data_IF_805112532422
#
_entry.id   IF_805112532422
#
_cell.length_a   1.000
_cell.length_b   1.000
_cell.length_c   1.000
_cell.angle_alpha   90.00
_cell.angle_beta   90.00
_cell.angle_gamma   90.00
#
_symmetry.space_group_name_H-M   'P 1'
#
loop_
_entity.id
_entity.type
_entity.pdbx_description
1 polymer ?
#
# COMPACT_ATOMS: atom_id res chain seq x y z
N UNK A 1 9.47 37.73 -5.34
CA UNK A 1 8.81 36.38 -5.05
C UNK A 1 7.99 36.42 -6.63
N UNK A 2 7.46 35.18 -7.22
CA UNK A 2 6.81 34.70 -8.18
C UNK A 2 5.81 34.15 -7.88
N UNK A 3 5.10 34.57 -7.99
CA UNK A 3 3.58 33.17 -8.70
C UNK A 3 3.56 32.28 -8.99
N UNK A 4 3.70 31.03 -8.49
CA UNK A 4 3.25 30.00 -9.02
C UNK A 4 2.30 29.27 -9.18
N UNK A 5 1.27 28.53 -9.84
CA UNK A 5 0.33 28.07 -10.00
C UNK A 5 0.38 26.59 -9.87
N UNK A 6 -0.05 26.05 -8.68
CA UNK A 6 0.36 24.17 -8.65
C UNK A 6 -0.66 23.78 -8.53
N UNK A 7 -0.34 22.21 -8.28
CA UNK A 7 -1.58 20.93 -7.85
C UNK A 7 -0.99 20.07 -7.02
N UNK A 8 -1.87 20.35 -5.70
CA UNK A 8 -1.51 19.41 -4.74
C UNK A 8 -2.50 18.03 -5.08
N UNK A 9 -2.02 16.86 -5.14
CA UNK A 9 -2.33 15.47 -5.55
C UNK A 9 -2.94 14.52 -3.95
N UNK A 10 -3.64 13.98 -4.13
CA UNK A 10 -4.10 13.24 -2.91
C UNK A 10 -4.73 12.08 -3.26
N UNK A 11 -3.63 10.53 -2.76
CA UNK A 11 -4.59 9.81 -3.25
C UNK A 11 -4.53 8.75 -1.86
N UNK A 12 -5.81 8.46 -1.72
CA UNK A 12 -6.31 6.91 -0.56
C UNK A 12 -6.30 5.86 -1.56
N UNK A 13 -5.65 4.56 -1.24
CA UNK A 13 -5.84 2.84 -1.63
C UNK A 13 -6.14 1.97 -0.37
N UNK A 14 -6.93 1.28 -0.73
CA UNK A 14 -6.99 0.30 0.55
C UNK A 14 -5.90 -0.83 -0.41
N UNK A 15 -5.69 -1.60 0.79
CA UNK A 15 -5.17 -3.11 0.62
C UNK A 15 -4.87 -4.13 1.63
N UNK A 16 -5.99 -4.46 1.49
CA UNK A 16 -6.79 -5.45 2.47
C UNK A 16 -6.25 -7.03 2.48
N UNK A 17 -6.63 -7.97 1.50
CA UNK A 17 -6.08 -9.08 1.26
C UNK A 17 -4.71 -9.09 1.43
N UNK A 18 -3.66 -8.45 1.04
CA UNK A 18 -2.43 -8.45 0.51
C UNK A 18 -2.09 -8.27 2.04
N UNK A 19 -2.05 -7.35 2.79
CA UNK A 19 -1.93 -6.98 4.31
C UNK A 19 -2.30 -7.99 5.15
N UNK A 20 -3.50 -8.23 4.97
CA UNK A 20 -3.96 -9.80 6.06
C UNK A 20 -2.69 -10.66 5.82
N UNK A 21 -2.87 -11.51 4.59
CA UNK A 21 -2.22 -12.33 4.56
C UNK A 21 0.12 -12.43 4.63
N UNK A 22 -0.19 -11.34 3.83
CA UNK A 22 1.73 -11.33 3.96
C UNK A 22 2.12 -9.56 4.53
N UNK A 23 1.60 -9.39 5.73
CA UNK A 23 1.25 -7.48 5.83
C UNK A 23 2.56 -6.80 5.68
N UNK A 24 4.10 -7.71 6.24
CA UNK A 24 5.16 -6.48 5.47
C UNK A 24 4.94 -6.15 3.75
N UNK A 25 5.39 -7.44 3.15
CA UNK A 25 4.87 -7.17 1.93
C UNK A 25 3.66 -6.28 1.02
N UNK A 26 2.44 -6.75 1.87
CA UNK A 26 1.38 -6.17 1.47
C UNK A 26 1.01 -4.85 2.07
N UNK A 27 1.60 -4.03 3.11
CA UNK A 27 1.92 -2.98 3.05
C UNK A 27 2.70 -2.35 2.49
N UNK A 28 3.79 -2.60 2.08
CA UNK A 28 4.71 -2.10 1.52
C UNK A 28 4.71 -1.84 0.02
N UNK A 29 3.50 -2.46 -0.50
CA UNK A 29 3.12 -2.64 -1.99
C UNK A 29 1.79 -1.34 -2.15
N UNK A 30 1.18 -1.62 -0.85
CA UNK A 30 -0.19 -0.59 -0.58
C UNK A 30 0.42 0.67 -0.68
N UNK A 31 1.91 1.33 0.50
CA UNK A 31 2.25 2.16 0.46
C UNK A 31 2.83 2.68 -1.38
N UNK A 32 3.51 1.68 -1.49
CA UNK A 32 4.24 2.05 -3.20
C UNK A 32 3.17 2.35 -4.18
N UNK A 33 2.00 1.65 -4.02
CA UNK A 33 0.72 2.15 -4.78
C UNK A 33 0.24 3.52 -5.08
N UNK A 34 0.37 3.58 -3.84
CA UNK A 34 -0.22 5.15 -3.38
C UNK A 34 0.61 6.50 -4.14
N UNK A 35 1.64 5.81 -3.96
CA UNK A 35 3.24 7.22 -4.60
C UNK A 35 3.06 6.60 -5.94
N UNK A 36 3.18 5.27 -6.24
CA UNK A 36 3.07 5.56 -7.89
C UNK A 36 1.99 5.92 -8.51
N UNK A 37 1.02 5.86 -8.23
CA UNK A 37 -0.24 6.75 -8.60
C UNK A 37 -0.45 8.23 -8.58
N UNK A 38 0.43 9.01 -7.53
CA UNK A 38 0.85 10.31 -7.41
C UNK A 38 1.78 10.60 -8.40
N UNK A 39 3.19 9.81 -8.69
CA UNK A 39 4.29 10.12 -9.54
C UNK A 39 3.07 9.67 -11.00
N UNK A 40 2.62 8.67 -11.31
CA UNK A 40 1.44 9.17 -12.49
C UNK A 40 1.00 10.03 -12.88
N UNK A 41 0.17 10.95 -11.91
CA UNK A 41 -0.16 12.12 -12.42
C UNK A 41 0.14 13.16 -13.14
N UNK A 42 1.04 13.28 -13.77
CA UNK A 42 1.80 14.07 -14.64
C UNK A 42 2.51 14.07 -14.38
N UNK A 43 3.88 15.22 -15.51
CA UNK A 43 5.37 15.49 -15.09
C UNK A 43 6.09 16.28 -13.98
N UNK A 44 6.92 15.34 -13.27
CA UNK A 44 7.29 16.26 -12.17
C UNK A 44 6.69 16.25 -10.64
N UNK A 45 5.35 15.22 -10.82
CA UNK A 45 4.81 15.00 -9.59
C UNK A 45 5.54 14.28 -8.38
N UNK A 46 5.54 15.40 -7.20
CA UNK A 46 6.64 15.02 -6.24
C UNK A 46 5.36 14.59 -4.97
N UNK A 47 5.81 13.22 -4.69
CA UNK A 47 5.30 12.69 -3.28
C UNK A 47 6.10 13.23 -2.09
N UNK A 48 5.44 13.98 -1.25
CA UNK A 48 5.88 14.74 -0.25
C UNK A 48 5.63 13.63 1.51
N UNK A 49 4.92 13.59 1.50
CA UNK A 49 4.18 12.63 2.80
C UNK A 49 3.42 11.32 2.32
N UNK A 50 3.24 10.47 3.59
CA UNK A 50 2.53 9.56 3.71
C UNK A 50 2.02 9.29 5.02
N UNK A 51 0.63 8.41 4.76
CA UNK A 51 -0.16 7.87 6.19
C UNK A 51 -0.75 6.71 5.72
N UNK A 52 -0.57 5.82 7.12
CA UNK A 52 -1.19 4.52 6.58
C UNK A 52 -2.48 3.93 7.73
N UNK A 53 -3.07 3.87 7.54
CA UNK A 53 -4.70 3.64 8.55
C UNK A 53 -5.04 2.09 8.51
N UNK A 54 -5.06 1.30 9.81
CA UNK A 54 -5.26 0.29 9.62
C UNK A 54 -6.38 -0.40 10.47
N UNK A 55 -7.13 -1.15 10.15
CA UNK A 55 -8.41 -1.66 10.76
C UNK A 55 -8.24 -3.51 11.09
N UNK A 56 -8.44 -3.56 12.74
CA UNK A 56 -8.06 -5.15 12.86
C UNK A 56 -8.72 -5.18 13.45
N UNK A 57 -9.31 -6.97 13.59
CA UNK A 57 -10.02 -6.90 14.97
C UNK A 57 -8.90 -7.12 16.58
N UNK A 58 -9.97 -7.23 17.96
CA UNK A 58 -9.24 -6.56 18.75
C UNK A 58 -7.47 -7.36 19.18
N UNK A 59 -6.45 -6.65 19.42
CA UNK A 59 -5.03 -6.87 18.83
C UNK A 59 -4.87 -7.93 20.41
N UNK A 60 -5.69 -7.59 21.48
CA UNK A 60 -5.28 -8.49 22.61
C UNK A 60 -3.99 -8.15 23.42
N UNK A 61 -3.09 -7.21 23.13
CA UNK A 61 -2.15 -7.19 23.83
C UNK A 61 -2.00 -6.83 25.38
N UNK A 62 -2.78 -7.20 26.09
CA UNK A 62 -2.57 -6.31 27.37
C UNK A 62 -3.80 -7.33 28.01
N UNK A 63 -3.44 -7.98 29.40
CA UNK A 63 -4.60 -8.87 29.97
C UNK A 63 -5.75 -7.48 30.98
N UNK A 64 -6.68 -8.66 30.80
CA UNK A 64 -7.91 -7.82 31.78
C UNK A 64 -8.49 -6.55 31.20
N UNK A 65 -8.38 -6.21 30.07
CA UNK A 65 -9.41 -5.94 28.49
C UNK A 65 -10.69 -6.56 28.63
N UNK A 66 -12.00 -6.69 29.39
CA UNK A 66 -13.26 -7.38 29.10
C UNK A 66 -13.63 -7.48 27.52
N UNK A 67 -13.88 -6.01 26.83
CA UNK A 67 -14.23 -5.53 25.46
C UNK A 67 -13.14 -6.84 24.97
N UNK A 68 -11.62 -6.85 24.97
CA UNK A 68 -11.79 -7.62 24.48
C UNK A 68 -11.46 -9.21 24.34
N UNK A 69 -12.39 -9.81 24.67
CA UNK A 69 -12.70 -11.02 25.49
C UNK A 69 -13.87 -11.57 24.28
N UNK A 70 -13.08 -13.18 23.94
CA UNK A 70 -14.01 -13.92 23.36
C UNK A 70 -15.31 -13.85 22.42
N UNK A 71 -15.34 -12.58 21.38
CA UNK A 71 -15.67 -12.44 20.48
C UNK A 71 -15.39 -13.00 18.82
N UNK A 72 -14.25 -13.00 18.99
CA UNK A 72 -13.36 -13.42 17.53
C UNK A 72 -12.71 -14.97 17.82
N UNK A 73 -12.51 -15.86 17.01
CA UNK A 73 -11.64 -16.86 17.26
C UNK A 73 -10.95 -16.91 15.82
N UNK A 74 -9.42 -16.59 16.26
CA UNK A 74 -8.11 -16.82 15.43
C UNK A 74 -8.59 -17.68 13.55
N UNK A 75 -8.37 -16.99 12.58
CA UNK A 75 -8.66 -18.15 11.60
C UNK A 75 -7.36 -18.94 11.55
N UNK A 76 -8.09 -20.16 11.00
CA UNK A 76 -6.55 -21.43 10.94
C UNK A 76 -5.81 -20.92 10.02
N UNK A 77 -6.24 -20.16 8.70
CA UNK A 77 -5.27 -19.87 8.10
C UNK A 77 -4.50 -18.79 7.99
N UNK A 78 -5.05 -17.49 9.27
CA UNK A 78 -3.76 -16.98 9.26
C UNK A 78 -2.66 -17.16 10.57
N UNK A 79 -1.86 -16.85 9.77
CA UNK A 79 -0.64 -17.82 10.92
C UNK A 79 0.04 -16.69 11.54
N UNK A 80 -0.97 -15.28 11.74
CA UNK A 80 -0.53 -14.10 12.65
C UNK A 80 -1.78 -13.51 13.52
N UNK A 81 -0.98 -13.16 14.37
CA UNK A 81 -2.34 -12.66 15.25
C UNK A 81 -2.56 -10.83 14.93
N UNK A 82 -3.72 -10.58 15.25
CA UNK A 82 -3.77 -8.99 14.99
C UNK A 82 -2.71 -7.78 15.10
N UNK A 83 -1.89 -8.07 16.40
CA UNK A 83 -0.72 -7.39 17.08
C UNK A 83 0.38 -7.64 15.90
N UNK A 84 0.59 -8.83 15.32
CA UNK A 84 1.62 -9.14 14.63
C UNK A 84 1.12 -8.94 13.17
N UNK A 85 0.13 -8.83 12.66
CA UNK A 85 -0.26 -8.26 11.55
C UNK A 85 0.50 -6.32 11.26
N UNK A 86 0.20 -5.91 12.73
CA UNK A 86 -0.30 -4.58 12.62
C UNK A 86 1.35 -4.23 12.64
N UNK A 87 2.44 -5.15 13.46
CA UNK A 87 3.77 -4.65 13.42
C UNK A 87 4.71 -4.98 12.06
N UNK A 88 4.28 -5.74 11.44
CA UNK A 88 4.51 -6.12 10.25
C UNK A 88 4.17 -5.46 9.29
N UNK A 89 3.09 -4.86 9.12
CA UNK A 89 2.68 -3.69 8.14
C UNK A 89 3.47 -2.82 8.30
N UNK A 90 2.78 -2.09 9.61
CA UNK A 90 3.71 -1.05 10.33
C UNK A 90 4.97 -0.97 9.10
N UNK A 91 5.77 -1.71 9.55
CA UNK A 91 7.05 -1.84 9.22
C UNK A 91 7.55 -2.12 7.49
N UNK A 92 6.52 -2.82 6.76
CA UNK A 92 6.37 -2.65 5.59
C UNK A 92 6.13 -1.61 5.28
N UNK A 93 5.24 -0.37 5.88
CA UNK A 93 4.45 0.67 5.05
C UNK A 93 5.62 1.55 5.15
N UNK A 94 6.48 1.57 6.46
CA UNK A 94 7.38 2.73 6.83
C UNK A 94 8.76 2.34 6.26
N UNK A 95 9.26 0.78 5.85
CA UNK A 95 10.11 0.46 5.14
C UNK A 95 10.08 1.03 3.81
N UNK A 96 8.76 0.86 3.24
CA UNK A 96 8.80 1.28 1.50
C UNK A 96 9.03 2.93 1.73
N UNK A 97 7.98 3.49 2.04
CA UNK A 97 7.77 4.99 2.17
C UNK A 97 9.67 5.78 2.67
N UNK A 98 9.89 5.22 3.51
CA UNK A 98 11.89 5.67 3.50
C UNK A 98 12.29 5.65 2.57
N UNK A 99 12.35 4.35 2.27
CA UNK A 99 13.54 3.90 1.13
C UNK A 99 12.88 4.41 -0.31
N UNK A 100 12.00 4.83 -0.85
CA UNK A 100 11.73 5.79 -1.67
C UNK A 100 11.99 7.12 -1.48
N UNK A 101 11.94 7.72 0.03
CA UNK A 101 11.89 9.34 0.11
C UNK A 101 10.49 9.47 0.35
N UNK A 102 9.36 9.30 0.81
CA UNK A 102 8.22 9.61 1.47
C UNK A 102 7.54 9.15 2.68
N UNK A 103 8.32 9.76 3.64
CA UNK A 103 7.82 9.73 5.52
C UNK A 103 6.50 9.14 5.45
N UNK A 104 6.09 7.96 5.98
CA UNK A 104 4.56 8.23 6.68
C UNK A 104 5.15 9.35 7.95
N UNK A 105 4.05 10.49 8.16
CA UNK A 105 3.87 10.98 9.19
C UNK A 105 3.08 11.08 9.91
N UNK A 106 2.12 10.39 9.60
CA UNK A 106 0.85 9.73 11.10
C UNK A 106 0.01 8.48 10.17
N UNK A 107 -0.50 8.26 11.17
CA UNK A 107 -1.57 7.20 10.96
C UNK A 107 -2.70 6.90 11.86
N UNK A 108 -3.47 5.70 11.69
CA UNK A 108 -4.54 5.67 12.76
C UNK A 108 -4.28 4.14 13.19
N UNK A 109 -4.51 3.53 13.97
CA UNK A 109 -5.70 2.24 14.29
C UNK A 109 -6.99 1.69 14.84
N UNK A 110 -7.37 1.01 14.25
CA UNK A 110 -8.95 1.16 14.43
C UNK A 110 -9.23 -0.10 14.98
N UNK A 111 -9.56 -0.58 16.14
CA UNK A 111 -10.58 -1.73 16.27
C UNK A 111 -11.84 -2.10 16.17
N UNK A 112 -12.54 -3.22 15.86
CA UNK A 112 -13.82 -3.72 16.36
C UNK A 112 -13.60 -4.82 15.94
N UNK A 113 -14.64 -5.41 17.28
CA UNK A 113 -15.46 -6.62 17.10
C UNK A 113 -17.27 -6.28 17.79
N UNK A 114 -18.10 -7.31 17.53
CA UNK A 114 -19.06 -7.23 18.45
C UNK A 114 -20.06 -8.31 17.78
N UNK A 115 -20.78 -9.05 18.73
CA UNK A 115 -21.62 -10.03 18.85
C UNK A 115 -22.85 -9.81 19.05
N UNK A 116 -23.81 -9.65 18.00
CA UNK A 116 -25.42 -9.45 18.26
C UNK A 116 -26.00 -10.50 16.93
N UNK A 117 -27.25 -11.34 18.01
CA UNK A 117 -27.99 -12.17 17.17
C UNK A 117 -27.36 -13.44 16.98
N UNK A 118 -26.62 -14.16 17.36
CA UNK A 118 -25.69 -14.91 17.19
C UNK A 118 -24.65 -15.06 15.62
N UNK A 119 -24.86 -13.62 15.36
CA UNK A 119 -23.84 -13.13 14.47
C UNK A 119 -22.58 -12.96 15.25
N UNK A 120 -21.05 -12.61 14.34
CA UNK A 120 -20.02 -11.88 14.69
C UNK A 120 -19.59 -10.87 13.69
N UNK A 121 -19.23 -9.33 14.23
CA UNK A 121 -19.16 -8.86 13.64
C UNK A 121 -17.68 -8.20 13.86
N UNK A 122 -16.67 -7.95 12.53
CA UNK A 122 -15.61 -7.61 12.77
C UNK A 122 -14.94 -7.14 11.84
N UNK A 123 -13.29 -6.75 11.85
CA UNK A 123 -12.35 -6.02 10.89
C UNK A 123 -11.26 -7.43 10.90
N UNK A 124 -12.16 -8.65 10.87
CA UNK A 124 -11.27 -10.22 10.52
C UNK A 124 -10.37 -10.24 9.35
N UNK A 125 -10.69 -10.20 8.40
CA UNK A 125 -9.85 -9.08 7.13
C UNK A 125 -9.55 -8.10 7.18
N UNK A 126 -8.07 -7.82 7.42
CA UNK A 126 -7.55 -6.59 8.14
C UNK A 126 -7.81 -5.37 6.93
N UNK A 127 -8.25 -4.16 7.08
CA UNK A 127 -8.18 -3.02 6.51
C UNK A 127 -7.47 -2.45 6.33
N UNK A 128 -6.04 -2.31 5.26
CA UNK A 128 -5.04 -0.89 5.40
C UNK A 128 -5.79 0.07 4.33
N UNK A 129 -5.68 0.98 4.60
CA UNK A 129 -5.84 2.60 3.98
C UNK A 129 -4.39 2.93 3.52
N UNK A 130 -3.30 2.76 2.88
CA UNK A 130 -2.46 4.27 2.17
C UNK A 130 -2.88 5.41 1.60
N UNK A 131 -2.37 6.37 2.39
CA UNK A 131 -2.48 7.73 1.73
C UNK A 131 -1.41 8.58 1.64
N UNK A 132 -1.40 9.40 1.18
CA UNK A 132 -0.62 10.77 0.37
C UNK A 132 -0.35 11.78 0.36
N UNK A 133 0.35 13.00 0.13
CA UNK A 133 0.03 14.02 -0.22
C UNK A 133 1.54 14.18 -1.13
N UNK A 134 0.99 14.77 -2.41
CA UNK A 134 2.03 15.36 -3.45
C UNK A 134 1.65 16.28 -4.03
N UNK A 135 2.97 17.20 -4.52
CA UNK A 135 2.90 18.27 -5.20
C UNK A 135 3.44 18.42 -6.70
N UNK A 136 2.87 19.36 -7.30
CA UNK A 136 3.01 19.58 -9.11
C UNK A 136 3.13 21.15 -9.31
N UNK A 137 4.02 21.61 -10.08
CA UNK A 137 3.75 22.78 -10.99
C UNK A 137 2.21 22.48 -11.61
N UNK A 138 1.68 23.51 -11.83
CA UNK A 138 0.63 23.36 -12.66
C UNK A 138 0.86 22.73 -14.61
N UNK A 139 1.56 23.54 -14.56
CA UNK A 139 2.06 23.44 -16.22
C UNK A 139 2.52 21.79 -16.50
N UNK A 140 2.78 21.00 -15.27
CA UNK A 140 3.41 19.58 -15.20
C UNK A 140 2.51 18.58 -15.21
N UNK A 141 1.65 19.16 -14.77
CA UNK A 141 0.29 18.35 -14.19
C UNK A 141 -0.65 17.70 -15.46
N UNK A 142 -0.32 17.83 -16.61
CA UNK A 142 -1.30 17.24 -17.88
C UNK A 142 0.02 16.43 -18.73
N UNK A 143 -0.54 15.34 -18.63
CA UNK A 143 0.10 14.64 -19.67
C UNK A 143 0.51 14.43 -20.83
N UNK A 144 1.44 14.52 -21.65
CA UNK A 144 1.50 15.47 -23.57
C UNK A 144 0.91 14.11 -23.87
N UNK A 145 0.38 14.16 -25.58
CA UNK A 145 0.20 13.19 -25.91
C UNK A 145 1.41 12.31 -26.95
N UNK A 146 1.64 11.26 -26.65
CA UNK A 146 2.68 10.55 -28.15
C UNK A 146 2.44 10.76 -29.38
N UNK A 147 3.47 10.90 -29.88
CA UNK A 147 3.64 11.40 -31.27
C UNK A 147 4.31 10.16 -31.92
N UNK A 148 4.06 9.64 -33.47
CA UNK A 148 4.83 8.79 -34.32
C UNK A 148 6.38 9.57 -34.44
N UNK A 149 7.07 8.22 -34.19
CA UNK A 149 8.60 8.58 -33.94
C UNK A 149 8.96 8.73 -32.32
N UNK A 150 8.87 9.18 -31.15
CA UNK A 150 8.47 8.78 -30.16
C UNK A 150 9.25 7.60 -29.64
N UNK A 151 10.12 7.33 -28.78
CA UNK A 151 10.82 6.48 -28.34
C UNK A 151 9.76 5.86 -26.89
N UNK A 152 9.27 4.36 -26.58
CA UNK A 152 8.98 4.14 -25.76
C UNK A 152 10.22 3.33 -24.89
N UNK A 153 10.80 3.81 -23.69
CA UNK A 153 11.80 3.55 -22.52
C UNK A 153 10.79 2.56 -21.81
N UNK A 154 11.61 1.45 -21.62
CA UNK A 154 10.97 0.55 -20.40
C UNK A 154 12.28 0.87 -19.54
N UNK A 155 12.02 0.73 -18.14
CA UNK A 155 12.98 0.48 -16.94
C UNK A 155 12.60 -0.47 -16.04
N UNK A 156 13.10 -0.61 -15.38
CA UNK A 156 12.86 -1.46 -14.08
C UNK A 156 13.85 -2.73 -14.02
N UNK A 157 13.52 -3.97 -13.30
CA UNK A 157 14.44 -5.55 -13.12
C UNK A 157 13.32 -6.21 -13.53
N UNK A 158 13.83 -7.50 -12.92
CA UNK A 158 13.61 -8.63 -13.61
C UNK A 158 11.85 -8.74 -13.40
N UNK A 159 11.49 -9.51 -13.73
CA UNK A 159 9.59 -9.65 -13.78
C UNK A 159 9.55 -10.92 -12.90
N UNK A 160 8.80 -11.31 -11.88
CA UNK A 160 8.62 -12.01 -11.25
C UNK A 160 7.26 -12.70 -11.87
N UNK A 161 6.29 -14.19 -11.15
CA UNK A 161 5.15 -14.18 -11.06
C UNK A 161 4.60 -14.07 -10.24
N UNK A 162 5.24 -14.08 -8.64
CA UNK A 162 4.87 -13.56 -7.70
C UNK A 162 3.68 -12.08 -7.63
N UNK A 163 2.87 -12.00 -6.82
CA UNK A 163 1.72 -11.17 -7.45
C UNK A 163 0.69 -11.21 -8.45
N UNK A 164 1.33 -12.38 -9.28
CA UNK A 164 0.32 -12.69 -10.64
C UNK A 164 -1.44 -13.23 -10.24
N UNK A 165 -2.34 -12.55 -10.61
CA UNK A 165 -3.88 -12.75 -10.09
C UNK A 165 -3.77 -12.10 -8.92
N UNK A 166 -3.29 -11.33 -8.07
CA UNK A 166 -3.27 -10.60 -7.37
C UNK A 166 -5.11 -10.07 -6.77
N UNK A 167 -5.41 -9.72 -8.13
CA UNK A 167 -6.21 -8.94 -8.00
C UNK A 167 -8.03 -10.34 -8.15
N UNK A 168 -7.70 -11.00 -9.28
CA UNK A 168 -8.78 -12.49 -8.58
C UNK A 168 -8.71 -13.26 -7.60
N UNK A 169 -7.73 -13.29 -6.80
CA UNK A 169 -7.41 -13.64 -5.18
C UNK A 169 -8.12 -12.87 -4.36
N UNK A 170 -8.07 -11.55 -4.28
CA UNK A 170 -8.55 -10.68 -3.50
C UNK A 170 -9.63 -10.35 -4.09
N UNK A 171 -10.32 -10.67 -4.70
CA UNK A 171 -11.52 -10.39 -4.75
C UNK A 171 -12.90 -11.81 -4.54
N UNK A 172 -12.16 -12.63 -3.90
CA UNK A 172 -13.00 -13.80 -3.74
C UNK A 172 -12.87 -13.89 -1.82
N UNK A 173 -13.45 -14.98 -1.06
CA UNK A 173 -13.70 -15.07 0.38
C UNK A 173 -11.90 -15.93 0.69
N UNK A 174 -11.15 -14.84 0.99
CA UNK A 174 -10.08 -15.03 2.25
C UNK A 174 -10.08 -16.77 2.31
N UNK A 175 -8.92 -17.64 2.14
CA UNK A 175 -9.09 -19.09 2.41
C UNK A 175 -9.52 -19.46 1.68
N UNK A 176 -10.04 -19.34 0.46
CA UNK A 176 -11.21 -20.06 -0.63
C UNK A 176 -10.04 -20.81 -1.46
N UNK A 177 -8.92 -20.06 -1.17
CA UNK A 177 -7.86 -20.75 -2.12
C UNK A 177 -6.70 -21.39 -1.03
N UNK A 178 -5.64 -22.30 -1.80
CA UNK A 178 -4.48 -23.03 -1.12
C UNK A 178 -3.56 -21.89 -0.34
N UNK A 179 -3.01 -21.70 0.95
CA UNK A 179 -2.31 -21.00 1.36
C UNK A 179 -1.07 -20.67 0.87
N UNK A 180 -0.25 -21.50 -0.62
CA UNK A 180 0.86 -21.45 -1.16
C UNK A 180 0.35 -20.37 -2.21
N UNK A 181 -0.88 -20.26 -2.59
CA UNK A 181 -1.36 -19.59 -3.87
C UNK A 181 -1.77 -18.27 -3.44
N UNK A 182 -2.44 -18.30 -2.10
CA UNK A 182 -2.65 -16.90 -1.53
C UNK A 182 -1.72 -16.07 -1.14
N UNK A 183 -0.76 -16.66 -0.73
CA UNK A 183 0.46 -16.04 -0.13
C UNK A 183 1.26 -15.52 -1.75
N UNK A 184 1.31 -16.29 -2.86
CA UNK A 184 1.83 -16.05 -3.77
C UNK A 184 0.88 -15.01 -4.96
N UNK A 185 0.26 -14.18 -4.30
CA UNK A 185 -0.89 -13.32 -5.36
C UNK A 185 -0.25 -12.58 -4.42
N UNK A 186 0.46 -12.50 -3.28
CA UNK A 186 0.85 -10.62 -2.99
C UNK A 186 2.18 -10.53 -3.64
N UNK A 187 2.12 -9.20 -4.23
CA UNK A 187 3.70 -8.72 -4.40
C UNK A 187 4.15 -8.47 -3.70
N UNK A 188 5.70 -8.61 -3.82
CA UNK A 188 7.07 -8.12 -3.56
C UNK A 188 7.36 -6.55 -3.74
N UNK A 189 7.37 -5.68 -2.77
CA UNK A 189 8.01 -4.37 -2.93
C UNK A 189 9.10 -4.37 -3.32
N UNK A 190 9.89 -3.47 -3.95
CA UNK A 190 11.65 -2.92 -4.13
C UNK A 190 11.23 -1.48 -4.01
N UNK A 191 11.09 -0.79 -3.38
CA UNK A 191 11.40 0.48 -3.50
C UNK A 191 12.52 1.33 -3.66
N UNK A 192 13.67 0.62 -3.68
CA UNK A 192 15.01 0.99 -3.65
C UNK A 192 15.24 1.17 -5.55
N UNK A 193 14.94 0.27 -6.07
CA UNK A 193 14.45 -0.10 -7.65
C UNK A 193 13.43 0.95 -8.25
N UNK A 194 12.53 1.22 -7.42
CA UNK A 194 11.61 2.47 -7.78
C UNK A 194 12.05 3.78 -7.98
N UNK A 195 12.71 4.07 -6.53
CA UNK A 195 13.91 5.09 -6.35
C UNK A 195 14.54 5.27 -7.25
N UNK A 196 15.41 4.59 -7.70
CA UNK A 196 16.26 4.54 -8.73
C UNK A 196 15.84 4.81 -10.17
N UNK A 197 14.28 4.09 -10.39
CA UNK A 197 13.80 4.69 -11.57
C UNK A 197 13.23 6.07 -11.71
N UNK A 198 13.30 6.18 -10.44
CA UNK A 198 12.58 7.84 -10.60
C UNK A 198 13.50 8.71 -10.95
N UNK A 199 14.53 8.71 -10.31
CA UNK A 199 15.68 9.54 -9.82
C UNK A 199 16.50 9.72 -11.55
N UNK A 200 16.47 8.13 -12.16
CA UNK A 200 17.03 8.02 -13.14
C UNK A 200 16.29 8.65 -14.27
N UNK A 201 14.99 8.88 -14.53
CA UNK A 201 13.94 9.37 -15.28
C UNK A 201 13.99 11.08 -15.13
N UNK A 202 14.32 11.51 -13.95
CA UNK A 202 14.29 12.83 -13.39
C UNK A 202 15.44 13.88 -14.06
N UNK A 203 16.58 12.86 -14.19
CA UNK A 203 17.85 13.40 -14.61
C UNK A 203 18.35 12.79 -15.77
N UNK A 204 17.38 12.31 -16.35
CA UNK A 204 18.10 11.81 -18.07
C UNK A 204 17.42 12.75 -19.07
N UNK A 205 18.97 13.84 -19.03
CA UNK A 205 19.01 14.58 -20.36
C UNK A 205 19.00 13.63 -21.24
N UNK A 206 17.88 13.48 -21.91
CA UNK A 206 18.57 12.99 -23.28
C UNK A 206 19.03 13.94 -24.36
N UNK A 207 20.02 12.99 -25.16
CA UNK A 207 20.28 14.50 -26.01
C UNK A 207 19.42 14.34 -27.03
N UNK A 208 19.29 15.91 -27.13
CA UNK A 208 18.39 16.69 -28.07
C UNK A 208 18.67 16.52 -29.50
#
# INVERSE_FOLDING_TARGET
IKDIKTVISLKAETHNFPTTVEPFNGAATGTGGEIRDRLGGGRASLPIAGTAVYMTAYPRTEEGREWEEGSMQPRPWLYQTPEQILIKASNGASDFGNKFGQPLICGSLLTFEHAENGKKFAFDKVIMLAGGVGFANMRDALKGTPVAGEKVVVMGGDNYRIGMGGGAVSSVETGQYDNAIELNAVQRANPEMQKRVSVSYTHLTLPT
#
